data_IF_562340813379
#
_entry.id   IF_562340813379
#
_cell.length_a   1.000
_cell.length_b   1.000
_cell.length_c   1.000
_cell.angle_alpha   90.00
_cell.angle_beta   90.00
_cell.angle_gamma   90.00
#
_symmetry.space_group_name_H-M   'P 1'
#
loop_
_entity.id
_entity.type
_entity.pdbx_description
1 polymer ?
#
# COMPACT_ATOMS: atom_id res chain seq x y z
N UNK A 1 11.59 11.24 1.38
CA UNK A 1 11.78 10.19 -0.16
C UNK A 1 11.94 8.89 0.03
N UNK A 2 11.10 8.20 1.11
CA UNK A 2 11.62 6.61 1.68
C UNK A 2 9.89 5.66 0.32
N UNK A 3 9.25 6.39 0.09
CA UNK A 3 7.95 5.49 -0.25
C UNK A 3 7.98 5.51 -1.80
N UNK A 4 8.91 5.80 -2.36
CA UNK A 4 8.61 5.82 -4.23
C UNK A 4 9.50 4.56 -4.25
N UNK A 5 10.84 4.55 -3.97
CA UNK A 5 11.50 3.20 -4.10
C UNK A 5 11.68 2.16 -2.78
N UNK A 6 10.79 2.16 -1.67
CA UNK A 6 10.88 1.22 -0.73
C UNK A 6 9.36 0.52 -1.37
N UNK A 7 8.33 1.34 -1.44
CA UNK A 7 6.94 0.51 -1.80
C UNK A 7 6.94 0.00 -3.55
N UNK A 8 7.71 1.06 -4.12
CA UNK A 8 8.45 0.49 -5.61
C UNK A 8 9.37 -0.41 -5.08
N UNK A 9 10.15 -0.45 -4.40
CA UNK A 9 11.15 -2.10 -4.42
C UNK A 9 10.45 -3.02 -4.50
N UNK A 10 9.45 -3.31 -3.12
CA UNK A 10 8.43 -4.41 -2.95
C UNK A 10 8.26 -4.81 -4.50
N UNK A 11 7.51 -3.55 -5.10
CA UNK A 11 7.03 -4.21 -6.33
C UNK A 11 7.74 -4.26 -7.66
N UNK A 12 9.42 -3.92 -7.18
CA UNK A 12 10.38 -3.89 -8.11
C UNK A 12 11.08 -5.16 -8.13
N UNK A 13 10.84 -6.38 -6.78
CA UNK A 13 11.44 -7.44 -7.42
C UNK A 13 10.16 -8.27 -7.78
N UNK A 14 9.06 -8.15 -7.67
CA UNK A 14 8.39 -9.47 -8.16
C UNK A 14 7.46 -9.06 -9.56
N UNK A 15 7.53 -9.32 -10.69
CA UNK A 15 6.82 -9.92 -11.47
C UNK A 15 5.42 -10.14 -11.74
N UNK A 16 4.74 -8.87 -11.58
CA UNK A 16 3.24 -9.21 -10.33
C UNK A 16 2.90 -9.98 -10.98
N UNK A 17 2.44 -9.98 -12.37
CA UNK A 17 1.57 -10.59 -13.32
C UNK A 17 1.63 -12.44 -13.13
N UNK A 18 3.50 -12.71 -13.57
CA UNK A 18 3.93 -13.58 -13.45
C UNK A 18 3.69 -14.30 -12.47
N UNK A 19 3.65 -13.37 -11.40
CA UNK A 19 4.26 -13.97 -9.84
C UNK A 19 3.12 -14.37 -9.06
N UNK A 20 1.95 -13.35 -9.20
CA UNK A 20 0.81 -13.20 -9.17
C UNK A 20 -0.34 -14.48 -9.76
N UNK A 21 -0.13 -14.73 -11.06
CA UNK A 21 -0.22 -15.75 -11.80
C UNK A 21 0.27 -17.64 -11.05
N UNK A 22 1.49 -17.03 -10.57
CA UNK A 22 2.59 -18.31 -10.19
C UNK A 22 2.34 -18.80 -8.69
N UNK A 23 1.98 -17.12 -8.00
CA UNK A 23 1.55 -17.66 -6.88
C UNK A 23 0.08 -18.22 -6.79
N UNK A 24 -1.08 -17.94 -7.74
CA UNK A 24 -2.74 -17.93 -8.20
C UNK A 24 -2.20 -19.89 -8.70
N UNK A 25 -1.62 -20.38 -9.18
CA UNK A 25 -1.27 -21.90 -9.34
C UNK A 25 -0.55 -22.88 -8.78
N UNK A 26 0.53 -21.68 -7.56
CA UNK A 26 0.55 -22.39 -6.53
C UNK A 26 -0.33 -22.64 -5.47
N UNK A 27 -0.81 -21.38 -4.99
CA UNK A 27 -2.11 -21.28 -4.57
C UNK A 27 -3.36 -22.45 -4.55
N UNK A 28 -3.81 -22.55 -5.86
CA UNK A 28 -4.63 -23.51 -7.12
C UNK A 28 -3.94 -25.37 -6.72
N UNK A 29 -2.59 -25.34 -6.67
CA UNK A 29 -2.17 -26.73 -6.17
C UNK A 29 -1.93 -26.88 -4.84
N UNK A 30 -1.32 -26.04 -4.17
CA UNK A 30 -0.94 -26.72 -2.66
C UNK A 30 -1.38 -24.78 -1.98
N UNK A 31 -2.62 -24.38 -1.21
CA UNK A 31 -2.55 -23.72 -0.31
C UNK A 31 -1.78 -23.41 0.72
N UNK A 32 -1.03 -24.79 1.03
CA UNK A 32 -0.36 -24.57 2.35
C UNK A 32 1.13 -23.87 1.94
N UNK A 33 1.48 -23.81 0.51
CA UNK A 33 2.67 -23.46 -0.15
C UNK A 33 2.73 -22.08 -0.53
N UNK A 34 1.61 -21.65 -0.79
CA UNK A 34 1.27 -20.28 -0.98
C UNK A 34 1.01 -19.18 0.16
N UNK A 35 0.54 -19.75 1.19
CA UNK A 35 0.84 -19.40 2.76
C UNK A 35 2.13 -19.29 3.23
N UNK A 36 3.20 -20.35 2.57
CA UNK A 36 4.46 -20.15 3.55
C UNK A 36 5.07 -19.05 2.71
N UNK A 37 4.86 -18.35 1.47
CA UNK A 37 5.55 -17.87 0.41
C UNK A 37 5.13 -16.63 0.89
N UNK A 38 4.10 -16.12 0.87
CA UNK A 38 3.31 -14.85 1.36
C UNK A 38 3.65 -14.41 3.13
N UNK A 39 4.10 -15.72 4.00
CA UNK A 39 4.70 -15.66 5.13
C UNK A 39 6.14 -14.92 4.67
N UNK A 40 6.35 -14.90 3.75
CA UNK A 40 8.28 -14.37 3.52
C UNK A 40 8.04 -13.42 3.46
N UNK A 41 6.88 -12.89 2.10
CA UNK A 41 7.01 -11.66 1.87
C UNK A 41 6.37 -10.16 2.62
N UNK A 42 5.43 -10.91 3.35
CA UNK A 42 4.69 -9.64 3.79
C UNK A 42 4.97 -9.67 6.06
N UNK A 43 6.70 -9.92 5.91
CA UNK A 43 6.87 -9.29 6.76
C UNK A 43 6.77 -10.37 8.31
N UNK A 44 5.43 -11.08 8.42
CA UNK A 44 4.93 -11.76 9.16
C UNK A 44 3.87 -12.60 8.99
N UNK A 45 3.51 -12.67 8.13
CA UNK A 45 1.86 -13.40 7.43
C UNK A 45 0.96 -13.27 8.09
N UNK A 46 0.71 -12.81 9.53
CA UNK A 46 0.41 -12.83 10.74
C UNK A 46 -1.27 -13.21 10.28
N UNK A 47 -1.40 -11.72 9.62
CA UNK A 47 -3.11 -11.33 9.50
C UNK A 47 -3.42 -12.47 8.39
N UNK A 48 -2.36 -13.57 7.40
CA UNK A 48 -2.70 -13.88 6.22
C UNK A 48 -2.90 -15.05 6.84
N UNK A 49 -2.63 -15.38 8.14
CA UNK A 49 -3.04 -17.35 8.85
C UNK A 49 -3.99 -16.59 9.42
N UNK A 50 -4.31 -15.80 10.25
CA UNK A 50 -5.80 -15.35 11.15
C UNK A 50 -7.14 -15.03 10.14
N UNK A 51 -6.28 -14.70 9.02
CA UNK A 51 -7.72 -13.97 8.51
C UNK A 51 -8.31 -14.67 7.00
N UNK A 52 -7.32 -15.59 6.86
CA UNK A 52 -7.10 -16.72 5.68
C UNK A 52 -7.90 -16.55 4.51
N UNK A 53 -7.51 -15.11 4.10
CA UNK A 53 -8.16 -14.88 2.55
C UNK A 53 -8.33 -15.85 1.27
N UNK A 54 -9.38 -15.85 1.02
CA UNK A 54 -10.13 -16.43 0.49
C UNK A 54 -10.05 -16.19 -1.01
N UNK A 55 -9.86 -14.94 -1.10
CA UNK A 55 -9.92 -14.11 -2.79
C UNK A 55 -8.68 -13.30 -2.97
N UNK A 56 -8.52 -12.84 -4.19
CA UNK A 56 -7.48 -12.35 -4.56
C UNK A 56 -7.69 -10.94 -3.71
N UNK A 57 -8.79 -10.29 -3.95
CA UNK A 57 -8.87 -8.63 -3.24
C UNK A 57 -8.62 -9.18 -1.58
N UNK A 58 -9.48 -10.01 -1.13
CA UNK A 58 -8.75 -10.01 0.61
C UNK A 58 -7.66 -10.65 0.38
N UNK A 59 -6.84 -10.79 -0.48
CA UNK A 59 -5.30 -11.21 -0.31
C UNK A 59 -4.66 -10.09 -0.52
N UNK A 60 -4.87 -9.39 -1.57
CA UNK A 60 -4.59 -7.71 -1.75
C UNK A 60 -4.73 -6.98 -0.66
N UNK A 61 -6.19 -6.93 -0.25
CA UNK A 61 -6.16 -6.02 0.97
C UNK A 61 -5.66 -6.60 2.19
N UNK A 62 -5.08 -7.87 2.67
CA UNK A 62 -4.46 -7.81 3.75
C UNK A 62 -2.79 -7.35 3.43
N UNK A 63 -2.46 -7.85 2.07
CA UNK A 63 -1.21 -7.32 1.88
C UNK A 63 -0.90 -6.01 2.45
N UNK A 64 -1.62 -4.87 1.94
CA UNK A 64 -1.76 -3.74 1.49
C UNK A 64 -1.99 -2.83 2.98
N UNK A 65 -2.62 -4.15 3.73
CA UNK A 65 -3.05 -2.95 5.50
C UNK A 65 -2.17 -3.95 6.08
N UNK A 66 -1.64 -4.86 5.56
CA UNK A 66 -0.32 -5.18 7.40
C UNK A 66 0.59 -4.23 7.62
N UNK A 67 1.39 -3.68 6.78
CA UNK A 67 1.86 -2.36 7.03
C UNK A 67 1.63 -1.38 7.51
N UNK A 68 0.41 -0.80 7.48
CA UNK A 68 -0.35 0.47 8.22
C UNK A 68 -0.34 -0.26 9.40
N UNK A 69 -1.37 -1.77 9.84
CA UNK A 69 -1.16 -2.01 11.07
C UNK A 69 0.10 -2.44 12.11
N UNK A 70 1.35 -2.38 11.43
CA UNK A 70 2.70 -2.68 11.70
C UNK A 70 2.99 -0.79 12.45
N UNK A 71 2.77 -0.36 11.34
CA UNK A 71 2.55 1.34 11.52
C UNK A 71 1.69 1.92 12.65
N UNK A 72 0.86 1.52 12.75
CA UNK A 72 -0.15 2.13 14.51
C UNK A 72 0.33 1.91 15.46
N UNK A 73 0.88 0.47 15.43
CA UNK A 73 1.11 -0.06 16.77
C UNK A 73 2.63 0.18 17.36
N UNK A 74 3.71 0.91 16.33
CA UNK A 74 4.87 1.51 16.41
C UNK A 74 4.91 2.99 16.05
N UNK A 75 4.24 3.86 15.60
CA UNK A 75 4.11 5.01 15.27
C UNK A 75 4.74 5.76 16.07
N UNK A 76 5.02 5.65 17.77
CA UNK A 76 6.09 6.41 18.02
C UNK A 76 7.82 6.16 18.01
N UNK A 77 7.50 5.11 17.14
CA UNK A 77 9.22 5.10 16.91
C UNK A 77 10.31 5.60 15.34
N UNK A 78 8.88 6.36 15.10
CA UNK A 78 9.41 7.10 13.86
C UNK A 78 9.21 8.51 14.18
N UNK A 79 9.91 9.08 13.13
CA UNK A 79 10.40 10.80 13.19
C UNK A 79 8.97 11.64 12.47
N UNK A 80 8.71 11.05 11.45
CA UNK A 80 7.83 11.12 10.40
C UNK A 80 7.62 10.71 9.60
N UNK A 81 6.13 10.27 9.07
CA UNK A 81 5.73 9.12 8.14
C UNK A 81 4.56 10.33 7.63
N UNK A 82 4.60 9.97 5.91
CA UNK A 82 3.69 10.62 5.27
C UNK A 82 3.25 9.81 4.65
N UNK A 83 1.50 9.58 4.78
CA UNK A 83 0.54 9.34 4.07
C UNK A 83 0.89 9.65 2.97
N UNK A 84 0.16 8.84 1.11
CA UNK A 84 0.23 9.65 0.37
C UNK A 84 -1.23 10.49 -0.06
N UNK A 85 -2.24 10.17 0.72
CA UNK A 85 -3.77 10.47 0.62
C UNK A 85 -3.49 12.13 1.20
N UNK A 86 -2.32 12.04 2.43
CA UNK A 86 -2.08 14.03 2.79
C UNK A 86 -1.54 14.63 2.18
N UNK A 87 -0.54 13.83 0.91
CA UNK A 87 0.39 14.30 0.40
C UNK A 87 -0.52 14.52 -1.01
N UNK A 88 -1.25 14.13 -1.41
CA UNK A 88 -2.43 14.28 -2.51
C UNK A 88 -3.43 15.39 -2.23
N UNK A 89 -4.22 15.18 -0.66
CA UNK A 89 -4.95 15.87 -0.47
C UNK A 89 -4.80 17.62 -0.16
N UNK A 90 -3.55 17.71 0.65
CA UNK A 90 -2.74 19.08 1.20
C UNK A 90 -1.46 19.08 0.94
N UNK A 91 -0.55 18.73 -0.43
CA UNK A 91 0.74 18.47 -1.01
C UNK A 91 1.48 19.92 -0.31
N UNK A 92 1.29 21.02 -0.69
CA UNK A 92 2.08 21.86 0.10
C UNK A 92 2.22 22.15 1.74
N UNK A 93 1.18 21.99 2.57
CA UNK A 93 1.11 21.48 4.42
C UNK A 93 2.24 20.74 4.62
N UNK A 94 1.27 19.15 3.96
CA UNK A 94 2.02 18.00 3.93
C UNK A 94 3.98 18.14 4.11
N UNK A 95 4.27 18.10 2.49
CA UNK A 95 5.51 18.90 2.23
C UNK A 95 6.54 19.80 3.25
N UNK A 96 5.73 20.81 3.67
CA UNK A 96 5.83 22.17 4.70
C UNK A 96 6.13 21.03 6.25
N UNK A 97 5.25 20.79 6.36
CA UNK A 97 5.03 20.13 7.85
C UNK A 97 6.20 19.11 8.31
N UNK A 98 6.99 18.08 6.75
CA UNK A 98 7.86 17.37 6.59
C UNK A 98 9.52 18.12 6.88
N UNK A 99 9.41 19.40 5.68
CA UNK A 99 10.16 19.92 6.01
C UNK A 99 10.64 20.45 7.20
N UNK A 100 9.82 20.86 7.64
CA UNK A 100 10.37 21.65 9.26
C UNK A 100 10.50 20.76 10.10
N UNK A 101 10.37 19.78 10.27
CA UNK A 101 10.34 18.51 10.96
C UNK A 101 11.72 17.88 10.64
N UNK A 102 11.93 17.66 9.10
CA UNK A 102 13.10 17.05 9.09
C UNK A 102 14.77 18.62 8.62
N UNK A 103 14.33 19.91 9.72
CA UNK A 103 15.06 20.98 9.17
C UNK A 103 15.38 21.53 7.96
N UNK A 104 14.60 21.06 6.77
CA UNK A 104 14.51 21.30 5.39
C UNK A 104 14.10 22.59 5.59
N UNK A 105 15.14 23.25 4.96
CA UNK A 105 14.63 25.20 4.60
C UNK A 105 13.38 25.11 3.53
N UNK A 106 12.74 25.85 3.83
CA UNK A 106 11.41 26.15 3.66
C UNK A 106 10.95 26.83 2.25
N UNK A 107 12.14 27.77 1.64
CA UNK A 107 12.63 28.26 0.17
C UNK A 107 12.40 26.60 -0.68
N UNK A 108 12.68 25.51 -0.38
CA UNK A 108 12.74 24.31 -1.06
C UNK A 108 11.74 23.70 -1.44
N UNK A 109 10.63 24.00 -0.86
CA UNK A 109 8.72 23.30 -0.77
C UNK A 109 8.28 23.63 -1.92
N UNK A 110 9.23 25.18 -2.63
CA UNK A 110 8.48 25.21 -4.23
C UNK A 110 9.21 24.12 -5.34
N UNK A 111 10.30 24.10 -4.91
CA UNK A 111 11.00 22.91 -5.85
C UNK A 111 10.12 21.75 -5.30
N UNK A 112 10.15 20.74 -4.28
CA UNK A 112 9.89 19.45 -4.22
C UNK A 112 8.42 19.42 -4.74
N UNK A 113 7.22 20.87 -4.51
CA UNK A 113 6.21 20.99 -5.54
C UNK A 113 6.13 20.92 -7.12
N UNK A 114 6.84 21.37 -7.09
CA UNK A 114 7.74 21.51 -8.66
C UNK A 114 7.90 20.33 -9.32
N UNK A 115 8.49 19.41 -8.53
CA UNK A 115 8.91 17.41 -8.90
C UNK A 115 7.85 16.72 -8.54
N UNK A 116 6.64 17.02 -7.53
CA UNK A 116 5.10 16.42 -7.76
C UNK A 116 4.65 16.44 -9.04
N UNK A 117 4.53 17.51 -9.96
CA UNK A 117 4.03 17.46 -11.33
C UNK A 117 5.03 16.32 -12.34
N UNK A 118 6.04 16.17 -11.79
CA UNK A 118 6.44 15.33 -12.95
C UNK A 118 6.25 13.77 -12.79
N UNK A 119 5.73 12.99 -13.39
CA UNK A 119 5.70 11.38 -13.15
C UNK A 119 6.83 10.47 -13.47
N UNK A 120 7.87 10.77 -12.63
CA UNK A 120 8.90 9.84 -12.39
C UNK A 120 9.08 8.40 -12.52
N UNK A 121 7.49 7.59 -13.16
CA UNK A 121 7.06 6.16 -13.84
C UNK A 121 6.94 6.53 -14.94
N UNK A 122 6.61 7.47 -16.01
CA UNK A 122 6.72 7.49 -16.81
C UNK A 122 7.26 6.72 -17.86
N UNK A 123 6.80 6.20 -19.24
CA UNK A 123 6.80 5.04 -19.75
C UNK A 123 6.92 4.01 -19.22
N UNK A 124 6.41 3.27 -17.52
CA UNK A 124 6.46 2.29 -17.27
C UNK A 124 4.75 2.06 -16.98
N UNK A 125 4.55 0.64 -16.57
CA UNK A 125 3.53 0.12 -15.99
C UNK A 125 2.85 0.99 -15.13
N UNK A 126 3.72 1.47 -14.21
CA UNK A 126 2.87 2.62 -13.12
C UNK A 126 3.06 3.97 -13.34
N UNK A 127 3.51 4.51 -14.46
CA UNK A 127 2.86 6.28 -14.99
C UNK A 127 1.31 5.76 -14.77
N UNK A 128 1.42 7.48 -14.13
CA UNK A 128 -0.31 7.76 -13.84
C UNK A 128 -1.35 7.92 -15.38
N UNK A 129 -0.15 7.80 -16.77
CA UNK A 129 -0.91 7.83 -17.74
C UNK A 129 -1.30 6.35 -18.19
N UNK A 130 -0.90 4.95 -17.13
CA UNK A 130 -1.43 3.95 -17.65
C UNK A 130 -2.42 3.52 -16.65
N UNK A 131 -1.97 3.59 -15.37
CA UNK A 131 -2.96 3.71 -14.08
C UNK A 131 -4.26 4.31 -14.25
N UNK A 132 -4.19 5.64 -14.99
CA UNK A 132 -5.42 6.13 -15.48
C UNK A 132 -6.84 5.37 -16.27
N UNK A 133 -6.38 4.41 -16.95
CA UNK A 133 -6.75 3.67 -17.95
C UNK A 133 -7.71 2.50 -17.00
N UNK A 134 -6.87 2.11 -15.82
CA UNK A 134 -7.04 1.17 -15.17
C UNK A 134 -8.95 1.19 -14.67
N UNK A 135 -9.96 1.08 -14.83
CA UNK A 135 -11.17 0.78 -13.71
C UNK A 135 -10.96 -0.02 -13.20
N UNK A 136 -10.82 0.40 -11.78
CA UNK A 136 -11.45 -0.15 -10.35
C UNK A 136 -13.29 -1.00 -10.42
N UNK A 137 -12.98 -2.37 -9.92
CA UNK A 137 -14.33 -2.14 -9.91
C UNK A 137 -14.84 -2.15 -8.97
N UNK A 138 -15.82 -1.96 -8.76
CA UNK A 138 -16.43 -1.89 -7.02
C UNK A 138 -16.30 -2.76 -6.05
N UNK A 139 -16.09 -3.07 -4.93
CA UNK A 139 -16.31 -4.51 -3.94
C UNK A 139 -17.69 -4.57 -3.93
N UNK A 140 -18.25 -5.88 -3.95
CA UNK A 140 -19.29 -6.26 -3.93
C UNK A 140 -19.74 -6.07 -2.39
N UNK A 141 -21.38 -6.24 -1.62
CA UNK A 141 -21.49 -5.74 -0.19
C UNK A 141 -20.74 -7.04 0.59
N UNK A 142 -20.59 -8.45 0.29
CA UNK A 142 -19.95 -9.48 0.60
C UNK A 142 -18.60 -8.69 1.14
N UNK A 143 -17.57 -8.54 0.15
CA UNK A 143 -16.55 -8.06 -0.17
C UNK A 143 -15.93 -6.84 1.47
N UNK A 144 -17.44 -5.66 0.97
CA UNK A 144 -17.01 -4.61 1.83
C UNK A 144 -17.13 -5.03 2.89
N UNK A 145 -18.30 -6.19 3.92
CA UNK A 145 -18.39 -6.58 5.26
C UNK A 145 -17.26 -7.05 5.58
N UNK A 146 -16.59 -8.12 4.53
CA UNK A 146 -15.31 -8.96 4.92
C UNK A 146 -13.89 -7.70 5.43
N UNK A 147 -13.86 -6.80 4.45
CA UNK A 147 -13.22 -5.79 4.57
C UNK A 147 -13.16 -4.71 6.18
N UNK A 148 -14.57 -4.50 6.04
CA UNK A 148 -14.51 -3.97 7.24
C UNK A 148 -14.33 -4.67 9.17
N UNK A 149 -14.65 -6.43 8.81
CA UNK A 149 -13.94 -7.22 9.63
C UNK A 149 -12.37 -7.22 10.03
N UNK A 150 -12.05 -6.75 8.80
CA UNK A 150 -10.43 -7.15 8.54
C UNK A 150 -9.86 -6.04 9.01
N UNK A 151 -10.32 -5.02 9.07
CA UNK A 151 -9.63 -3.52 9.42
C UNK A 151 -10.05 -3.49 11.01
N UNK A 152 -10.81 -3.76 11.51
CA UNK A 152 -11.09 -4.25 12.72
C UNK A 152 -10.27 -5.25 13.51
N UNK A 153 -10.04 -6.09 12.92
CA UNK A 153 -9.34 -7.32 13.38
C UNK A 153 -7.97 -6.64 13.68
N UNK A 154 -7.56 -6.08 12.53
CA UNK A 154 -6.04 -5.29 12.46
C UNK A 154 -5.90 -4.42 12.84
N UNK A 155 -6.46 -3.61 13.25
CA UNK A 155 -6.50 -2.24 14.94
C UNK A 155 -6.40 -1.43 13.60
N UNK A 156 -6.76 -0.79 12.35
CA UNK A 156 -6.42 -0.02 11.53
C UNK A 156 -7.92 0.61 11.11
N UNK A 157 -8.02 1.89 10.66
CA UNK A 157 -9.00 2.66 10.02
C UNK A 157 -9.88 2.12 8.79
N UNK A 158 -11.25 1.67 9.04
CA UNK A 158 -11.51 1.18 7.83
C UNK A 158 -11.29 1.78 6.67
N UNK A 159 -11.31 3.07 6.15
CA UNK A 159 -10.59 3.57 4.75
C UNK A 159 -9.49 3.15 4.87
N UNK A 160 -8.71 2.68 5.46
CA UNK A 160 -7.50 1.93 4.35
C UNK A 160 -7.92 0.71 3.34
N UNK A 161 -8.74 0.32 4.27
CA UNK A 161 -9.34 -1.20 3.44
C UNK A 161 -10.29 -0.53 2.08
N UNK A 162 -11.59 0.17 2.32
CA UNK A 162 -12.45 0.84 1.63
C UNK A 162 -12.58 2.01 0.84
N UNK A 163 -11.27 2.83 1.22
CA UNK A 163 -11.16 4.28 0.74
C UNK A 163 -11.93 5.34 1.49
N UNK A 164 -12.14 6.06 0.70
CA UNK A 164 -13.67 7.05 1.10
C UNK A 164 -14.82 6.40 0.26
N UNK A 165 -15.48 6.66 1.00
CA UNK A 165 -17.09 5.83 0.22
C UNK A 165 -17.95 7.43 0.45
#
# INVERSE_FOLDING_TARGET
MFRKNGLGSVERVMKRDKAMLLLLEIYRRSPKISNLISWLAAGEGKFMRELEPKTIVEWAALVYAAPYSYYEKNKDKYLTIIWHNDLIENPEKTIQDLFDKLKIPSDCVSAALKCMKYDSQDGTFLSRKVMSKIKATEPSAEEIDKLKLYSKHMGIPEWILLGDQ
#
